data_IF_170097492627
#
_entry.id   IF_170097492627
#
_cell.length_a   1.000
_cell.length_b   1.000
_cell.length_c   1.000
_cell.angle_alpha   90.00
_cell.angle_beta   90.00
_cell.angle_gamma   90.00
#
_symmetry.space_group_name_H-M   'P 1'
#
loop_
_entity.id
_entity.type
_entity.pdbx_description
1 polymer ?
#
# COMPACT_ATOMS: atom_id res chain seq x y z
N UNK A 1 26.01 11.83 -8.71
CA UNK A 1 26.27 11.03 -7.56
C UNK A 1 24.90 9.53 -8.16
N UNK A 2 25.50 8.18 -8.31
CA UNK A 2 23.85 7.59 -8.31
C UNK A 2 23.53 7.14 -7.00
N UNK A 3 21.82 7.43 -6.79
CA UNK A 3 21.54 7.06 -5.18
C UNK A 3 20.85 6.38 -5.39
N UNK A 4 20.99 5.04 -4.92
CA UNK A 4 18.94 3.56 -4.37
C UNK A 4 18.24 5.19 -3.55
N UNK A 5 16.92 4.75 -3.91
CA UNK A 5 15.79 5.38 -3.46
C UNK A 5 14.24 4.20 -3.10
N UNK A 6 14.08 4.77 -1.78
CA UNK A 6 13.10 4.18 -1.18
C UNK A 6 11.88 4.86 -1.02
N UNK A 7 10.44 4.50 -1.51
CA UNK A 7 8.98 5.05 -1.13
C UNK A 7 8.26 4.55 -1.09
N UNK A 8 6.99 5.05 0.26
CA UNK A 8 6.04 3.90 0.57
C UNK A 8 5.05 4.13 -0.01
N UNK A 9 5.10 4.89 -1.34
CA UNK A 9 3.65 5.58 -2.28
C UNK A 9 3.69 4.25 -3.46
N UNK A 10 2.47 3.83 -4.43
CA UNK A 10 2.24 2.96 -5.49
C UNK A 10 3.31 3.66 -6.35
N UNK A 11 3.89 2.70 -7.00
CA UNK A 11 4.52 2.93 -8.57
C UNK A 11 3.71 3.02 -9.28
N UNK A 12 4.00 4.14 -10.05
CA UNK A 12 2.90 4.42 -11.28
C UNK A 12 3.66 5.09 -12.44
N UNK A 13 3.01 4.98 -13.89
CA UNK A 13 3.85 4.78 -15.08
C UNK A 13 5.03 5.36 -15.18
N UNK A 14 5.05 6.43 -14.75
CA UNK A 14 6.12 7.49 -15.04
C UNK A 14 7.37 6.73 -14.26
N UNK A 15 7.13 6.17 -12.89
CA UNK A 15 8.24 5.53 -12.22
C UNK A 15 8.40 4.02 -12.96
N UNK A 16 7.78 3.80 -13.64
CA UNK A 16 7.84 2.40 -14.34
C UNK A 16 8.80 2.94 -15.20
N UNK A 17 8.55 4.13 -16.20
CA UNK A 17 9.67 4.77 -17.52
C UNK A 17 10.97 4.43 -16.76
N UNK A 18 11.44 4.81 -15.61
CA UNK A 18 12.54 4.78 -14.75
C UNK A 18 13.32 3.09 -15.04
N UNK A 19 12.90 2.53 -14.92
CA UNK A 19 13.29 0.72 -14.87
C UNK A 19 14.61 0.90 -15.74
N UNK A 20 14.51 0.91 -16.70
CA UNK A 20 16.07 0.82 -17.82
C UNK A 20 17.18 1.64 -17.44
N UNK A 21 16.60 2.98 -17.30
CA UNK A 21 17.21 3.84 -16.50
C UNK A 21 18.30 3.38 -15.27
N UNK A 22 17.24 3.42 -14.29
CA UNK A 22 17.53 3.08 -13.06
C UNK A 22 18.24 1.58 -13.43
N UNK A 23 18.32 0.50 -13.80
CA UNK A 23 19.15 -0.50 -14.02
C UNK A 23 20.30 -0.29 -14.98
N UNK A 24 20.22 0.48 -16.04
CA UNK A 24 21.44 1.54 -17.18
C UNK A 24 22.44 1.96 -15.54
N UNK A 25 22.17 2.75 -14.66
CA UNK A 25 22.32 3.49 -14.21
C UNK A 25 23.39 2.13 -12.82
N UNK A 26 22.71 1.42 -12.24
CA UNK A 26 22.97 0.29 -11.26
C UNK A 26 22.50 0.59 -9.87
N UNK A 27 21.51 1.27 -10.18
CA UNK A 27 20.91 2.01 -9.02
C UNK A 27 19.46 1.03 -8.61
N UNK A 28 19.02 1.04 -7.37
CA UNK A 28 17.55 0.23 -7.27
C UNK A 28 16.51 1.77 -6.58
N UNK A 29 14.99 1.42 -7.14
CA UNK A 29 14.14 2.26 -6.76
C UNK A 29 13.10 1.19 -6.44
N UNK A 30 12.45 1.20 -4.63
CA UNK A 30 11.87 0.14 -4.20
C UNK A 30 10.88 1.10 -4.28
N UNK A 31 9.77 1.09 -4.54
CA UNK A 31 8.04 1.48 -4.36
C UNK A 31 7.65 1.13 -3.19
N UNK A 32 6.75 0.94 -2.77
CA UNK A 32 5.29 0.25 -2.07
C UNK A 32 5.80 -0.26 -0.77
N UNK A 33 6.86 0.35 0.12
CA UNK A 33 7.76 0.02 1.14
C UNK A 33 6.74 0.70 2.48
N UNK A 34 5.27 1.11 2.51
CA UNK A 34 4.30 1.66 3.26
C UNK A 34 3.75 0.64 4.36
N UNK A 35 2.31 1.03 4.84
CA UNK A 35 1.10 -0.04 5.20
C UNK A 35 0.53 -0.37 4.14
N UNK A 36 -0.33 0.28 3.76
CA UNK A 36 -1.16 -0.58 2.47
C UNK A 36 -0.66 0.84 1.43
N UNK A 37 0.54 0.51 0.21
CA UNK A 37 0.79 -0.47 -0.22
C UNK A 37 2.40 -0.76 0.75
N UNK A 38 2.03 -2.00 1.43
CA UNK A 38 3.43 -2.93 1.65
C UNK A 38 3.12 -4.39 2.42
N UNK A 39 2.26 -3.95 3.98
CA UNK A 39 2.30 -5.67 4.44
C UNK A 39 1.28 -5.98 4.20
N UNK A 40 0.30 -5.41 3.52
CA UNK A 40 -0.72 -6.28 3.05
C UNK A 40 -0.88 -7.04 2.01
N UNK A 41 0.42 -6.32 1.14
CA UNK A 41 1.13 -7.50 -0.11
C UNK A 41 2.50 -8.78 0.58
N UNK A 42 2.74 -8.33 1.55
CA UNK A 42 3.71 -9.27 2.54
C UNK A 42 2.63 -10.14 3.37
N UNK A 43 1.44 -9.87 3.56
CA UNK A 43 0.57 -10.79 4.28
C UNK A 43 -0.01 -11.88 3.83
N UNK A 44 -0.08 -11.04 2.42
CA UNK A 44 -0.78 -11.78 1.12
C UNK A 44 -0.51 -12.98 0.81
N UNK A 45 0.65 -12.19 0.19
CA UNK A 45 1.91 -13.35 -0.62
C UNK A 45 2.17 -14.56 0.19
N UNK A 46 2.42 -14.25 1.32
CA UNK A 46 2.39 -15.55 2.63
C UNK A 46 1.78 -16.05 2.55
N UNK A 47 0.32 -16.19 2.54
CA UNK A 47 -0.94 -16.65 3.20
C UNK A 47 -1.35 -17.96 1.82
N UNK A 48 -0.78 -16.71 0.34
CA UNK A 48 -1.06 -17.36 -0.99
C UNK A 48 0.15 -18.44 -0.92
N UNK A 49 0.98 -18.41 -0.96
CA UNK A 49 2.37 -18.97 -1.31
C UNK A 49 2.28 -20.59 -0.01
N UNK A 50 1.29 -20.11 1.25
CA UNK A 50 1.28 -21.25 1.77
C UNK A 50 0.40 -21.93 1.90
N UNK A 51 -0.80 -21.50 1.56
CA UNK A 51 -1.82 -22.12 0.49
C UNK A 51 -1.35 -22.86 -0.54
N UNK A 52 -0.81 -23.06 -1.58
CA UNK A 52 0.03 -23.23 -2.55
C UNK A 52 0.74 -24.46 -2.45
N UNK A 53 1.72 -24.44 -1.21
CA UNK A 53 2.77 -25.30 -0.70
C UNK A 53 1.99 -26.81 -0.58
N UNK A 54 0.89 -26.09 0.22
CA UNK A 54 -0.46 -27.59 0.42
C UNK A 54 -0.81 -27.88 -0.37
N UNK A 55 -0.78 -28.03 -1.39
CA UNK A 55 -1.55 -28.34 -2.94
C UNK A 55 -2.83 -27.42 -3.06
N UNK A 56 -3.27 -26.44 -1.67
CA UNK A 56 -4.73 -25.89 -2.21
C UNK A 56 -4.77 -24.60 -3.19
N UNK A 57 -5.74 -24.62 -3.65
CA UNK A 57 -6.21 -23.19 -4.26
C UNK A 57 -6.78 -22.04 -3.54
N UNK A 58 -6.42 -20.76 -3.79
CA UNK A 58 -7.15 -19.73 -3.19
C UNK A 58 -8.41 -19.15 -3.94
N UNK A 59 -9.76 -19.54 -3.86
CA UNK A 59 -10.70 -19.11 -4.68
C UNK A 59 -11.47 -17.74 -4.17
N UNK A 60 -10.95 -17.49 -3.17
CA UNK A 60 -11.47 -15.82 -3.31
C UNK A 60 -10.15 -14.97 -2.04
N UNK A 61 -10.09 -13.86 -2.20
CA UNK A 61 -8.92 -12.79 -1.37
C UNK A 61 -9.86 -11.96 -0.74
N UNK A 62 -9.37 -11.02 0.52
CA UNK A 62 -10.70 -9.62 1.09
C UNK A 62 -9.65 -9.48 1.74
N UNK A 63 -9.07 -8.05 1.64
CA UNK A 63 -8.28 -7.97 2.47
C UNK A 63 -8.35 -6.29 2.53
N UNK A 64 -8.90 -5.93 4.01
CA UNK A 64 -9.84 -4.56 4.16
C UNK A 64 -8.69 -3.92 5.15
N UNK A 65 -8.00 -2.64 5.20
CA UNK A 65 -7.01 -1.84 5.67
C UNK A 65 -8.08 -0.49 6.21
N UNK A 66 -7.74 0.03 7.48
CA UNK A 66 -7.90 1.57 7.77
C UNK A 66 -7.29 1.92 8.87
N UNK A 67 -6.91 3.19 8.81
CA UNK A 67 -6.16 3.80 9.90
C UNK A 67 -7.24 4.69 10.67
N UNK A 68 -7.88 3.53 11.63
CA UNK A 68 -8.94 4.62 12.38
C UNK A 68 -8.40 5.29 14.12
N UNK A 69 -9.16 6.01 14.86
CA UNK A 69 -8.52 6.81 15.82
C UNK A 69 -9.04 5.26 16.69
N UNK A 70 -7.76 5.12 18.00
CA UNK A 70 -8.52 4.72 18.95
C UNK A 70 -9.99 5.28 19.41
N UNK A 71 -10.72 4.21 20.35
CA UNK A 71 -11.90 4.05 20.92
C UNK A 71 -12.24 5.32 21.89
N UNK A 72 -11.03 5.41 22.70
CA UNK A 72 -11.34 6.62 23.56
C UNK A 72 -10.64 7.98 22.93
N UNK A 73 -10.36 7.96 21.63
CA UNK A 73 -10.76 9.02 21.03
C UNK A 73 -11.71 8.94 20.09
N UNK A 74 -12.70 8.76 19.87
CA UNK A 74 -13.44 8.76 18.75
C UNK A 74 -14.87 9.79 18.75
N UNK A 75 -15.03 11.08 20.06
CA UNK A 75 -15.41 11.94 20.72
C UNK A 75 -16.17 12.61 19.66
N UNK A 76 -16.03 12.41 18.35
CA UNK A 76 -16.64 13.83 17.23
C UNK A 76 -17.82 12.79 16.59
N UNK A 77 -18.30 13.51 15.88
CA UNK A 77 -19.60 12.99 14.98
C UNK A 77 -19.06 11.89 13.83
N UNK A 78 -17.57 12.01 13.55
CA UNK A 78 -17.67 11.55 12.60
C UNK A 78 -16.55 10.14 13.29
N UNK A 79 -16.41 9.58 14.22
CA UNK A 79 -15.74 9.00 14.81
C UNK A 79 -14.45 8.88 14.26
N UNK A 80 -13.71 9.52 12.98
CA UNK A 80 -12.64 9.37 12.73
C UNK A 80 -11.60 10.98 13.23
N UNK A 81 -10.20 10.73 13.09
CA UNK A 81 -9.27 11.98 12.83
C UNK A 81 -8.40 11.80 12.38
N UNK A 82 -8.26 12.95 11.19
CA UNK A 82 -7.62 12.66 10.01
C UNK A 82 -5.92 13.49 10.65
N UNK A 83 -5.18 12.23 9.96
CA UNK A 83 -3.88 12.16 10.39
C UNK A 83 -2.78 13.53 9.66
N UNK A 84 -3.36 13.61 7.98
CA UNK A 84 -2.61 14.66 7.47
C UNK A 84 -3.62 15.35 6.81
N UNK A 85 -3.29 16.08 5.75
CA UNK A 85 -4.15 17.10 4.91
C UNK A 85 -5.30 16.16 4.53
N UNK A 86 -6.63 16.54 4.60
CA UNK A 86 -7.83 15.93 4.19
C UNK A 86 -8.03 15.26 3.08
N UNK A 87 -7.71 16.15 2.12
CA UNK A 87 -8.16 16.04 1.26
C UNK A 87 -7.98 14.51 0.20
N UNK A 88 -6.78 14.06 0.23
CA UNK A 88 -6.26 12.91 -0.25
C UNK A 88 -7.45 11.75 0.30
N UNK A 89 -7.45 11.77 1.92
CA UNK A 89 -8.41 10.85 2.99
C UNK A 89 -10.07 10.58 2.32
N UNK A 90 -10.14 12.12 1.63
CA UNK A 90 -11.39 12.28 1.24
C UNK A 90 -12.12 12.16 -0.03
N UNK A 91 -10.81 12.02 -1.15
CA UNK A 91 -11.02 11.64 -2.50
C UNK A 91 -10.81 10.44 -2.24
N UNK A 92 -9.79 9.28 -1.37
CA UNK A 92 -10.03 8.00 -1.83
C UNK A 92 -11.35 7.46 -1.26
N UNK A 93 -11.88 8.03 0.19
CA UNK A 93 -13.11 7.36 0.44
C UNK A 93 -14.37 7.28 -0.68
N UNK A 94 -14.22 8.76 -1.34
CA UNK A 94 -15.20 9.12 -2.57
C UNK A 94 -14.80 7.98 -3.61
N UNK A 95 -13.40 7.87 -3.90
CA UNK A 95 -13.89 6.94 -5.06
C UNK A 95 -13.95 5.02 -4.95
N UNK A 96 -13.86 5.30 -3.18
CA UNK A 96 -14.30 3.25 -3.18
C UNK A 96 -15.73 3.49 -3.00
N UNK A 97 -16.66 4.09 -2.31
CA UNK A 97 -18.28 4.61 -2.59
C UNK A 97 -18.86 4.50 -3.04
N UNK A 98 -18.34 5.53 -4.35
CA UNK A 98 -18.92 5.78 -5.45
C UNK A 98 -18.02 4.60 -6.77
#
# INVERSE_FOLDING_TARGET
LKIHRVTASYINDTMCKLHDAAKDSGITILGEMGLDPRIDHVMATRMINQAQAQGGKVRSFVSNCGGIPSPSATNNPLAYKFRSIANGDIMEAINRFF
#
